data_IF_628605146020
#
_entry.id   IF_628605146020
#
_cell.length_a   1.000
_cell.length_b   1.000
_cell.length_c   1.000
_cell.angle_alpha   90.00
_cell.angle_beta   90.00
_cell.angle_gamma   90.00
#
_symmetry.space_group_name_H-M   'P 1'
#
loop_
_entity.id
_entity.type
_entity.pdbx_description
1 polymer ?
#
# COMPACT_ATOMS: atom_id res chain seq x y z
N UNK A 1 14.04 -12.39 -3.31
CA UNK A 1 13.34 -12.18 -4.54
C UNK A 1 12.30 -13.32 -5.19
N UNK A 2 12.04 -14.42 -4.77
CA UNK A 2 10.70 -15.34 -4.95
C UNK A 2 9.45 -14.91 -4.52
N UNK A 3 9.45 -14.59 -3.32
CA UNK A 3 8.72 -14.52 -2.68
C UNK A 3 8.01 -13.32 -2.88
N UNK A 4 8.57 -12.01 -3.79
CA UNK A 4 8.27 -11.29 -3.80
C UNK A 4 7.76 -11.15 -5.41
N UNK A 5 8.15 -11.84 -6.50
CA UNK A 5 7.69 -12.67 -7.67
C UNK A 5 5.78 -13.10 -7.42
N UNK A 6 6.22 -14.13 -6.52
CA UNK A 6 4.67 -14.62 -6.00
C UNK A 6 3.79 -13.57 -5.06
N UNK A 7 4.41 -12.77 -4.30
CA UNK A 7 3.32 -11.99 -4.22
C UNK A 7 3.13 -10.61 -4.35
N UNK A 8 3.72 -10.33 -6.03
CA UNK A 8 2.93 -9.51 -7.10
C UNK A 8 1.91 -10.35 -7.96
N UNK A 9 2.21 -11.44 -8.16
CA UNK A 9 0.61 -12.31 -8.54
C UNK A 9 -0.71 -12.08 -7.79
N UNK A 10 0.07 -12.37 -6.28
CA UNK A 10 -0.97 -11.98 -5.24
C UNK A 10 -2.02 -10.51 -5.20
N UNK A 11 -1.33 -9.84 -5.23
CA UNK A 11 -1.71 -8.49 -4.91
C UNK A 11 -2.52 -8.05 -6.51
N UNK A 12 -2.30 -8.61 -7.59
CA UNK A 12 -2.29 -7.97 -9.10
C UNK A 12 -3.51 -8.53 -9.42
N UNK A 13 -3.70 -9.87 -8.33
CA UNK A 13 -4.95 -10.70 -9.15
C UNK A 13 -5.70 -10.20 -8.16
N UNK A 14 -6.08 -10.55 -6.79
CA UNK A 14 -6.91 -10.92 -6.35
C UNK A 14 -7.50 -9.81 -5.41
N UNK A 15 -6.46 -8.87 -5.01
CA UNK A 15 -6.25 -7.72 -4.00
C UNK A 15 -7.11 -6.20 -5.02
N UNK A 16 -6.15 -6.47 -6.28
CA UNK A 16 -5.89 -5.25 -7.35
C UNK A 16 -7.71 -5.22 -7.96
N UNK A 17 -8.37 -6.57 -8.06
CA UNK A 17 -10.00 -6.72 -8.05
C UNK A 17 -10.77 -6.80 -7.46
N UNK A 18 -10.36 -7.20 -5.89
CA UNK A 18 -11.63 -7.09 -4.95
C UNK A 18 -12.45 -6.27 -4.78
N UNK A 19 -12.27 -5.04 -4.99
CA UNK A 19 -13.42 -3.58 -5.46
C UNK A 19 -14.06 -4.34 -6.52
N UNK A 20 -13.72 -4.21 -7.34
CA UNK A 20 -14.02 -4.30 -8.61
C UNK A 20 -14.91 -5.44 -8.64
N UNK A 21 -14.62 -6.72 -8.57
CA UNK A 21 -15.67 -7.71 -8.11
C UNK A 21 -17.16 -7.27 -6.80
N UNK A 22 -16.34 -6.78 -5.72
CA UNK A 22 -17.61 -6.06 -5.29
C UNK A 22 -18.39 -5.17 -5.73
N UNK A 23 -18.07 -4.56 -6.34
CA UNK A 23 -18.70 -3.20 -7.38
C UNK A 23 -19.89 -3.92 -8.17
N UNK A 24 -19.26 -5.31 -8.84
CA UNK A 24 -19.72 -5.51 -10.11
C UNK A 24 -20.75 -6.42 -9.44
N UNK A 25 -20.97 -7.06 -8.00
CA UNK A 25 -21.90 -8.01 -7.16
C UNK A 25 -22.96 -7.17 -6.92
N UNK A 26 -22.85 -5.48 -6.89
CA UNK A 26 -23.62 -4.49 -6.71
C UNK A 26 -23.60 -4.29 -5.65
N UNK A 27 -22.30 -3.98 -4.90
CA UNK A 27 -21.65 -3.27 -3.58
C UNK A 27 -22.12 -1.76 -3.32
N UNK A 28 -22.46 -1.30 -2.06
CA UNK A 28 -22.56 0.04 -2.50
C UNK A 28 -21.15 0.74 -2.26
N UNK A 29 -20.78 1.80 -2.83
CA UNK A 29 -19.25 3.01 -2.10
C UNK A 29 -19.19 2.21 -0.72
N UNK A 30 -19.99 2.86 0.11
CA UNK A 30 -19.77 2.29 1.68
C UNK A 30 -19.37 0.87 1.72
N UNK A 31 -19.86 -0.13 1.29
CA UNK A 31 -19.55 -1.45 1.57
C UNK A 31 -17.83 -1.61 0.51
N UNK A 32 -17.83 -0.96 -0.65
CA UNK A 32 -16.34 -0.74 -1.22
C UNK A 32 -15.35 -0.07 -0.11
N UNK A 33 -15.79 0.68 0.73
CA UNK A 33 -15.17 1.65 1.27
C UNK A 33 -14.56 0.45 2.63
N UNK A 34 -15.41 -0.36 3.06
CA UNK A 34 -14.90 -0.83 4.39
C UNK A 34 -14.20 -2.00 3.55
N UNK A 35 -14.08 -2.81 2.60
CA UNK A 35 -12.96 -3.54 2.33
C UNK A 35 -11.36 -2.81 2.39
N UNK A 36 -11.42 -1.34 2.52
CA UNK A 36 -10.23 -0.30 2.89
C UNK A 36 -10.13 0.09 4.60
N UNK A 37 -11.23 -0.01 4.84
CA UNK A 37 -11.18 0.81 6.23
C UNK A 37 -10.93 -0.57 7.35
N UNK A 38 -11.92 -1.68 7.04
CA UNK A 38 -11.54 -2.74 7.59
C UNK A 38 -10.43 -2.96 8.49
N UNK A 39 -9.61 -3.16 7.49
CA UNK A 39 -7.53 -3.74 7.33
C UNK A 39 -6.97 -2.31 8.45
N UNK A 40 -7.63 -1.16 7.83
CA UNK A 40 -7.12 0.08 8.75
C UNK A 40 -7.30 0.47 10.12
N UNK A 41 -8.59 -0.36 10.32
CA UNK A 41 -8.48 -0.29 11.95
C UNK A 41 -8.11 -1.21 12.84
N UNK A 42 -8.10 -2.40 11.78
CA UNK A 42 -7.05 -3.80 12.59
C UNK A 42 -5.32 -2.90 12.92
N UNK A 43 -5.12 -2.48 11.73
CA UNK A 43 -3.59 -1.85 11.99
C UNK A 43 -3.65 -0.59 12.80
N UNK A 44 -4.13 -0.10 13.13
CA UNK A 44 -4.22 1.46 13.98
C UNK A 44 -4.46 0.61 15.60
N UNK A 45 -5.07 -0.15 15.89
CA UNK A 45 -5.34 -1.07 17.24
C UNK A 45 -4.25 -2.02 17.34
N UNK A 46 -3.82 -3.02 16.31
CA UNK A 46 -3.20 -3.75 16.56
C UNK A 46 -1.73 -3.93 16.22
N UNK A 47 -0.92 -2.68 15.51
CA UNK A 47 0.36 -2.42 14.95
C UNK A 47 1.24 -2.63 16.35
N UNK A 48 1.26 -1.31 17.31
CA UNK A 48 1.63 -1.50 18.69
C UNK A 48 1.76 -2.51 19.58
N UNK A 49 0.86 -3.18 20.14
CA UNK A 49 0.36 -4.41 20.94
C UNK A 49 1.16 -5.42 20.18
N UNK A 50 0.88 -5.77 18.69
CA UNK A 50 1.83 -6.90 18.14
C UNK A 50 3.15 -6.76 18.19
N UNK A 51 3.42 -5.40 17.69
CA UNK A 51 5.12 -5.55 17.91
C UNK A 51 5.54 -5.45 18.95
N UNK A 52 5.06 -5.19 19.95
CA UNK A 52 5.57 -5.09 21.57
C UNK A 52 5.83 -6.71 21.78
N UNK A 53 4.34 -7.29 21.38
CA UNK A 53 4.48 -9.15 21.70
C UNK A 53 5.52 -9.79 20.59
N UNK A 54 5.88 -9.62 19.82
CA UNK A 54 6.88 -9.76 19.07
C UNK A 54 8.43 -9.39 19.77
N UNK A 55 8.85 -8.85 20.39
CA UNK A 55 9.50 -8.31 21.07
C UNK A 55 10.69 -9.98 22.06
N UNK A 56 11.57 -10.27 21.21
CA UNK A 56 12.03 -11.02 21.64
C UNK A 56 11.88 -12.69 21.76
N UNK A 57 10.94 -12.65 20.35
CA UNK A 57 10.04 -14.12 19.81
C UNK A 57 10.75 -14.59 18.66
N UNK A 58 10.85 -15.63 18.05
CA UNK A 58 11.28 -16.09 16.83
C UNK A 58 10.83 -15.74 16.17
N UNK A 59 11.08 -14.29 15.28
CA UNK A 59 10.33 -13.78 14.27
C UNK A 59 10.18 -14.26 13.05
N UNK A 60 11.55 -15.30 12.56
CA UNK A 60 11.04 -16.00 11.56
C UNK A 60 9.62 -17.03 11.65
N UNK A 61 9.15 -17.37 12.81
CA UNK A 61 8.42 -18.90 13.04
C UNK A 61 7.11 -18.20 12.76
N UNK A 62 6.64 -16.82 13.52
CA UNK A 62 6.03 -15.78 13.50
C UNK A 62 5.58 -15.31 12.17
N UNK A 63 6.21 -14.59 11.78
CA UNK A 63 6.40 -14.23 10.16
C UNK A 63 5.69 -15.64 9.50
N UNK A 64 6.26 -16.26 9.53
CA UNK A 64 5.74 -17.73 8.54
C UNK A 64 4.09 -17.76 8.81
N UNK A 65 3.97 -18.07 10.26
CA UNK A 65 2.70 -18.89 10.51
C UNK A 65 1.64 -17.49 10.37
N UNK A 66 2.32 -16.26 10.24
CA UNK A 66 1.14 -15.48 10.05
C UNK A 66 0.73 -15.00 8.51
N UNK A 67 1.75 -15.17 8.04
CA UNK A 67 1.60 -15.42 6.14
C UNK A 67 0.92 -16.40 6.16
N UNK A 68 0.89 -17.84 6.55
CA UNK A 68 -0.06 -18.89 6.28
C UNK A 68 -1.44 -18.68 6.56
N UNK A 69 -1.47 -18.01 7.24
CA UNK A 69 -2.81 -17.63 8.13
C UNK A 69 -3.88 -16.42 7.38
N UNK A 70 -3.29 -15.81 6.80
CA UNK A 70 -3.15 -14.15 6.48
C UNK A 70 -4.12 -15.21 4.92
N UNK A 71 -3.13 -15.65 4.18
CA UNK A 71 -3.00 -16.72 3.37
C UNK A 71 -3.95 -17.27 2.67
N UNK A 72 -4.43 -18.44 3.84
CA UNK A 72 -5.64 -19.34 3.96
C UNK A 72 -6.87 -18.91 3.22
N UNK A 73 -7.41 -17.15 3.76
CA UNK A 73 -8.29 -16.75 3.28
C UNK A 73 -8.30 -16.69 1.54
N UNK A 74 -7.08 -17.14 1.36
CA UNK A 74 -7.42 -16.87 -0.68
C UNK A 74 -7.89 -17.92 -0.99
N UNK A 75 -8.32 -18.95 -0.47
CA UNK A 75 -8.05 -19.85 -0.76
C UNK A 75 -9.78 -20.25 -0.30
N UNK A 76 -10.79 -19.39 0.46
CA UNK A 76 -11.85 -19.45 0.39
C UNK A 76 -12.75 -18.44 -0.18
N UNK A 77 -11.78 -17.74 -0.79
CA UNK A 77 -12.56 -16.89 -2.28
C UNK A 77 -12.56 -17.33 -3.28
N UNK A 78 -12.01 -18.53 -3.50
CA UNK A 78 -12.34 -19.46 -4.92
C UNK A 78 -13.68 -19.77 -5.26
N UNK A 79 -14.37 -20.57 -4.07
CA UNK A 79 -15.82 -20.80 -3.91
C UNK A 79 -16.55 -19.97 -3.91
N UNK A 80 -16.08 -18.86 -3.39
CA UNK A 80 -17.42 -17.85 -2.97
C UNK A 80 -18.09 -17.47 -4.03
N UNK A 81 -18.07 -17.12 -5.09
CA UNK A 81 -19.11 -16.66 -6.50
C UNK A 81 -19.83 -17.69 -6.42
N UNK A 82 -19.81 -19.07 -6.06
CA UNK A 82 -20.62 -20.35 -6.45
C UNK A 82 -21.33 -20.71 -4.97
N UNK A 83 -20.92 -20.51 -3.68
CA UNK A 83 -21.43 -21.03 -3.28
C UNK A 83 -22.95 -20.16 -2.04
N UNK A 84 -22.46 -18.68 -2.25
CA UNK A 84 -23.29 -17.99 -1.80
C UNK A 84 -24.12 -16.92 -2.68
N UNK A 85 -25.57 -16.44 -2.39
CA UNK A 85 -25.85 -15.15 -2.77
C UNK A 85 -25.01 -13.78 -2.93
N UNK A 86 -25.43 -13.14 -3.62
CA UNK A 86 -24.35 -12.16 -4.24
C UNK A 86 -24.29 -10.86 -2.88
N UNK A 87 -25.02 -10.82 -2.45
CA UNK A 87 -25.90 -9.95 -1.11
C UNK A 87 -24.87 -10.36 0.20
N UNK A 88 -24.63 -11.54 0.16
CA UNK A 88 -23.52 -12.15 1.44
C UNK A 88 -22.58 -12.34 0.64
N UNK A 89 -21.60 -12.78 -0.56
CA UNK A 89 -20.67 -12.37 -0.67
C UNK A 89 -19.71 -11.08 -0.89
N UNK A 90 -20.99 -9.59 -1.19
CA UNK A 90 -20.25 -8.14 -0.75
C UNK A 90 -19.84 -8.77 1.28
N UNK A 91 -20.82 -9.19 2.43
CA UNK A 91 -20.39 -9.25 3.60
C UNK A 91 -19.24 -9.99 3.86
N UNK A 92 -19.47 -11.20 3.44
CA UNK A 92 -18.37 -12.18 3.33
C UNK A 92 -16.76 -11.52 3.17
N UNK A 93 -16.53 -11.21 2.10
CA UNK A 93 -15.26 -10.43 1.46
C UNK A 93 -14.94 -9.11 2.37
N UNK A 94 -16.07 -8.43 3.24
CA UNK A 94 -15.62 -6.83 4.67
C UNK A 94 -15.15 -8.23 5.43
N UNK A 95 -15.87 -9.00 5.79
CA UNK A 95 -15.30 -9.77 6.70
C UNK A 95 -13.92 -9.91 7.13
N UNK A 96 -13.95 -10.48 5.86
CA UNK A 96 -12.47 -11.67 5.60
C UNK A 96 -11.36 -10.94 5.37
N UNK A 97 -11.30 -9.73 4.77
CA UNK A 97 -10.45 -9.06 4.76
C UNK A 97 -10.18 -7.98 6.01
N UNK A 98 -11.15 -7.92 6.90
CA UNK A 98 -10.71 -7.58 7.79
C UNK A 98 -10.09 -8.52 8.99
N UNK A 99 -10.65 -9.73 8.77
CA UNK A 99 -10.25 -10.64 9.73
C UNK A 99 -8.56 -11.04 9.42
N UNK A 100 -8.50 -11.28 7.74
CA UNK A 100 -6.93 -11.15 7.52
C UNK A 100 -5.83 -10.05 7.68
N UNK A 101 -6.13 -9.15 8.03
CA UNK A 101 -5.61 -7.98 8.37
C UNK A 101 -4.75 -8.34 9.75
N UNK A 102 -5.78 -8.91 11.02
CA UNK A 102 -4.99 -9.49 12.22
C UNK A 102 -3.41 -10.06 11.83
N UNK A 103 -3.67 -11.85 11.16
CA UNK A 103 -2.03 -12.17 10.88
C UNK A 103 -1.62 -11.35 10.18
N UNK A 104 -2.20 -10.42 9.22
CA UNK A 104 -1.55 -9.30 8.15
C UNK A 104 -1.08 -8.70 8.62
N UNK A 105 -1.12 -7.74 9.59
CA UNK A 105 -0.26 -6.96 10.51
C UNK A 105 0.88 -7.69 11.28
N UNK A 106 0.83 -8.60 11.76
CA UNK A 106 2.00 -9.77 12.40
C UNK A 106 3.31 -9.94 11.11
N UNK A 107 2.49 -10.36 10.00
CA UNK A 107 3.42 -10.57 9.02
C UNK A 107 4.06 -9.50 8.41
N UNK A 108 3.51 -8.43 8.64
CA UNK A 108 4.11 -7.04 7.82
C UNK A 108 5.46 -6.74 8.91
N UNK A 109 4.68 -6.82 10.09
CA UNK A 109 5.84 -6.14 10.94
C UNK A 109 7.21 -7.06 11.28
N UNK A 110 6.43 -8.54 11.61
CA UNK A 110 7.83 -9.34 10.99
C UNK A 110 8.68 -9.28 9.91
N UNK A 111 7.85 -9.35 8.85
CA UNK A 111 8.93 -9.03 7.88
C UNK A 111 9.77 -7.78 7.39
N UNK A 112 9.52 -7.18 7.74
CA UNK A 112 10.26 -5.65 7.66
C UNK A 112 11.11 -5.66 8.75
N UNK A 113 11.09 -6.50 9.52
CA UNK A 113 11.94 -6.71 10.80
C UNK A 113 13.34 -7.76 10.52
N UNK A 114 12.87 -8.81 9.81
CA UNK A 114 13.90 -9.89 9.54
C UNK A 114 14.10 -9.78 8.10
N UNK A 115 13.42 -8.83 7.45
CA UNK A 115 14.29 -8.04 5.79
C UNK A 115 15.59 -7.13 6.43
N UNK A 116 15.50 -6.92 7.66
CA UNK A 116 16.40 -5.63 8.19
C UNK A 116 17.37 -6.28 8.49
N UNK A 117 17.21 -7.63 9.28
CA UNK A 117 18.31 -8.18 9.84
C UNK A 117 19.02 -9.53 8.89
N UNK A 118 18.41 -9.55 8.09
CA UNK A 118 19.02 -10.36 6.76
C UNK A 118 19.94 -9.66 5.62
N UNK A 119 19.51 -8.42 5.85
CA UNK A 119 20.09 -7.67 4.89
C UNK A 119 20.98 -7.04 4.92
N UNK A 120 22.42 -6.61 4.75
CA UNK A 120 23.49 -5.91 5.37
C UNK A 120 23.01 -4.59 4.68
N UNK A 121 23.56 -3.26 5.35
CA UNK A 121 23.26 -2.18 4.81
C UNK A 121 23.40 -1.66 3.96
N UNK A 122 24.53 -2.01 3.36
CA UNK A 122 25.20 -1.66 2.13
C UNK A 122 24.51 -2.23 1.24
N UNK A 123 23.68 -3.44 1.77
CA UNK A 123 23.27 -4.39 0.23
C UNK A 123 21.94 -3.66 0.46
N UNK A 124 21.13 -3.20 0.75
CA UNK A 124 19.64 -3.09 0.89
C UNK A 124 18.90 -2.30 0.10
N UNK A 125 19.70 -0.61 -0.22
CA UNK A 125 19.40 -0.11 -1.28
C UNK A 125 19.01 -1.16 -2.75
N UNK A 126 20.55 -2.09 -3.09
CA UNK A 126 20.26 -1.97 -4.34
C UNK A 126 19.51 -3.61 -4.43
N UNK A 127 18.80 -4.50 -3.02
CA UNK A 127 17.81 -5.85 -2.72
C UNK A 127 16.57 -5.41 -2.83
N UNK A 128 16.20 -4.03 -2.21
CA UNK A 128 15.07 -3.19 -2.53
C UNK A 128 14.70 -2.71 -4.01
N UNK A 129 15.62 -2.14 -4.79
CA UNK A 129 15.68 -1.77 -6.10
C UNK A 129 15.07 -2.89 -6.92
N UNK A 130 15.57 -3.96 -7.01
CA UNK A 130 15.54 -5.09 -7.36
C UNK A 130 14.18 -5.94 -7.76
N UNK A 131 13.78 -5.64 -6.04
CA UNK A 131 12.49 -6.47 -5.24
C UNK A 131 11.31 -5.65 -6.16
N UNK A 132 11.96 -4.47 -5.70
CA UNK A 132 10.77 -3.55 -6.63
C UNK A 132 10.18 -3.19 -8.14
N UNK A 133 11.49 -3.81 -8.24
CA UNK A 133 11.60 -3.78 -10.33
C UNK A 133 10.84 -4.97 -10.79
N UNK A 134 11.00 -6.03 -9.95
CA UNK A 134 10.41 -7.45 -10.19
C UNK A 134 8.70 -7.35 -9.91
N UNK A 135 8.60 -6.73 -8.48
CA UNK A 135 7.41 -6.05 -7.86
C UNK A 135 6.76 -6.13 -9.31
N UNK A 136 7.11 -4.66 -9.84
CA UNK A 136 6.57 -4.04 -10.77
C UNK A 136 6.03 -4.67 -12.39
N UNK A 137 7.28 -5.92 -12.72
CA UNK A 137 7.18 -6.68 -13.88
C UNK A 137 5.74 -7.68 -13.73
N UNK A 138 6.19 -8.03 -11.86
CA UNK A 138 4.89 -9.17 -11.54
C UNK A 138 3.17 -8.86 -11.39
N UNK A 139 3.08 -7.61 -10.96
CA UNK A 139 2.13 -6.85 -11.26
C UNK A 139 1.33 -6.51 -12.55
N UNK A 140 2.31 -5.87 -13.43
CA UNK A 140 1.79 -5.64 -14.73
C UNK A 140 1.51 -6.59 -15.90
N UNK A 141 2.10 -7.80 -15.35
CA UNK A 141 2.05 -9.14 -16.01
C UNK A 141 0.69 -9.60 -15.46
N UNK A 142 0.31 -9.81 -14.63
CA UNK A 142 -0.61 -10.45 -13.89
C UNK A 142 -2.02 -9.82 -13.80
N UNK A 143 -1.51 -8.56 -13.84
CA UNK A 143 -3.06 -7.89 -13.99
C UNK A 143 -3.29 -7.70 -15.42
N UNK A 144 -2.71 -7.85 -16.60
CA UNK A 144 -3.12 -7.87 -18.03
C UNK A 144 -3.99 -9.20 -18.06
N UNK A 145 -2.95 -10.61 -17.49
CA UNK A 145 -3.35 -11.76 -17.70
C UNK A 145 -4.69 -11.96 -17.17
N UNK A 146 -4.93 -11.37 -15.89
CA UNK A 146 -6.59 -11.33 -15.08
C UNK A 146 -7.19 -10.57 -16.01
N UNK A 147 -7.06 -9.49 -16.54
CA UNK A 147 -8.09 -8.66 -17.09
C UNK A 147 -8.56 -9.40 -18.46
N UNK A 148 -7.68 -10.30 -19.60
CA UNK A 148 -8.05 -11.53 -20.58
C UNK A 148 -8.33 -12.35 -19.87
N UNK A 149 -8.51 -13.07 -18.77
CA UNK A 149 -9.42 -14.05 -18.47
C UNK A 149 -10.78 -13.54 -17.86
N UNK A 150 -10.71 -12.15 -17.20
CA UNK A 150 -11.72 -11.87 -17.03
C UNK A 150 -12.96 -10.92 -18.15
N UNK A 151 -12.30 -10.51 -19.00
CA UNK A 151 -13.29 -10.39 -20.36
C UNK A 151 -13.83 -11.64 -21.24
N UNK A 152 -13.19 -12.78 -20.93
CA UNK A 152 -13.35 -14.37 -22.06
C UNK A 152 -14.06 -14.95 -21.18
N UNK A 153 -13.96 -14.74 -20.31
CA UNK A 153 -14.54 -16.02 -19.24
C UNK A 153 -15.67 -15.45 -19.10
N UNK A 154 -17.17 -15.70 -18.27
CA UNK A 154 -18.49 -15.51 -18.07
C UNK A 154 -18.33 -15.50 -16.41
N UNK A 155 -19.07 -14.43 -16.00
CA UNK A 155 -19.36 -14.13 -14.72
C UNK A 155 -20.35 -14.90 -14.20
N UNK A 156 -19.74 -15.71 -12.69
CA UNK A 156 -18.98 -15.37 -11.73
C UNK A 156 -17.68 -15.98 -12.40
N UNK A 157 -17.43 -17.34 -13.02
CA UNK A 157 -16.26 -17.91 -13.02
C UNK A 157 -15.03 -17.60 -13.19
N UNK A 158 -15.09 -16.13 -14.11
CA UNK A 158 -13.58 -15.78 -14.77
C UNK A 158 -12.95 -15.10 -13.43
N UNK A 159 -13.94 -14.54 -12.32
CA UNK A 159 -13.54 -14.13 -10.77
C UNK A 159 -12.91 -15.13 -9.91
N UNK A 160 -13.67 -16.22 -10.42
CA UNK A 160 -12.70 -17.59 -9.67
C UNK A 160 -11.49 -18.01 -9.78
N UNK A 161 -11.49 -17.76 -11.62
CA UNK A 161 -10.24 -18.18 -11.81
C UNK A 161 -9.10 -17.11 -11.49
N UNK A 162 -9.61 -15.53 -11.16
CA UNK A 162 -8.61 -14.31 -10.73
C UNK A 162 -8.33 -15.21 -9.12
N UNK A 163 -8.88 -15.46 -8.54
CA UNK A 163 -8.54 -15.59 -7.21
C UNK A 163 -8.28 -16.86 -6.96
N UNK A 164 -8.27 -18.07 -7.90
CA UNK A 164 -7.01 -19.03 -7.91
C UNK A 164 -5.62 -18.44 -7.92
N UNK A 165 -5.67 -17.55 -9.20
CA UNK A 165 -4.33 -17.41 -9.19
C UNK A 165 -3.72 -16.48 -8.08
N UNK A 166 -5.11 -15.80 -7.63
CA UNK A 166 -4.12 -15.04 -6.09
C UNK A 166 -3.89 -16.04 -4.83
N UNK A 167 -4.59 -17.13 -5.32
CA UNK A 167 -4.22 -18.46 -4.24
C UNK A 167 -2.74 -18.79 -4.29
N UNK A 168 -2.23 -19.08 -6.08
CA UNK A 168 -1.63 -19.70 -5.95
C UNK A 168 -0.17 -18.67 -5.78
N UNK A 169 -0.40 -17.35 -6.09
CA UNK A 169 0.83 -16.17 -5.90
C UNK A 169 0.85 -16.34 -3.98
N UNK A 170 -0.50 -16.56 -3.70
CA UNK A 170 -0.13 -16.76 -1.70
C UNK A 170 0.33 -17.56 -1.54
N UNK A 171 0.33 -18.72 -1.67
CA UNK A 171 1.38 -20.31 -1.61
C UNK A 171 2.55 -20.18 -2.05
N UNK A 172 2.46 -19.54 -2.89
CA UNK A 172 3.98 -19.58 -3.65
C UNK A 172 5.29 -18.41 -2.76
N UNK A 173 4.43 -17.23 -2.19
CA UNK A 173 5.00 -16.57 -1.41
C UNK A 173 4.99 -17.22 -0.20
N UNK A 174 4.15 -17.94 0.08
CA UNK A 174 4.37 -18.10 1.84
C UNK A 174 5.41 -19.49 1.30
N UNK A 175 5.53 -20.48 0.87
CA UNK A 175 6.21 -21.24 0.17
C UNK A 175 7.75 -20.91 0.72
N UNK A 176 8.19 -20.01 -0.29
CA UNK A 176 9.39 -19.54 0.13
C UNK A 176 9.53 -18.30 1.10
N UNK A 177 8.74 -17.77 1.85
CA UNK A 177 9.16 -17.70 2.85
C UNK A 177 9.68 -18.18 4.13
N UNK A 178 8.60 -19.70 3.98
CA UNK A 178 9.21 -20.36 5.08
C UNK A 178 10.82 -21.46 4.98
N UNK A 179 11.19 -21.07 3.66
CA UNK A 179 12.43 -21.40 3.19
C UNK A 179 13.38 -20.61 3.95
N UNK A 180 12.83 -19.39 4.61
CA UNK A 180 14.26 -18.58 5.22
C UNK A 180 14.40 -18.96 6.60
N UNK A 181 15.64 -19.15 6.74
CA UNK A 181 16.83 -19.40 7.90
C UNK A 181 16.99 -18.10 8.14
N UNK A 182 16.65 -18.19 10.21
CA UNK A 182 17.68 -17.21 10.64
C UNK A 182 19.45 -17.41 10.28
N UNK A 183 19.87 -16.78 10.55
CA UNK A 183 21.52 -17.19 10.78
C UNK A 183 21.63 -17.54 12.15
N UNK A 184 22.01 -18.50 12.27
CA UNK A 184 22.78 -19.03 14.11
C UNK A 184 23.51 -17.46 14.10
N UNK A 185 23.55 -17.27 15.85
CA UNK A 185 23.97 -16.17 16.55
C UNK A 185 25.25 -16.47 16.25
N UNK A 186 25.79 -17.41 15.84
CA UNK A 186 27.29 -17.80 15.27
C UNK A 186 27.54 -17.14 13.79
N UNK A 187 26.71 -17.51 13.20
CA UNK A 187 26.85 -16.91 12.09
C UNK A 187 26.88 -15.59 11.59
N UNK A 188 26.85 -14.70 12.06
CA UNK A 188 26.65 -13.13 12.72
C UNK A 188 28.02 -13.04 12.39
N UNK A 189 29.12 -11.89 11.41
CA UNK A 189 29.97 -11.77 11.46
C UNK A 189 30.28 -10.53 12.89
N UNK A 190 31.02 -9.97 13.56
CA UNK A 190 31.56 -9.49 15.13
C UNK A 190 30.89 -7.78 13.85
N UNK A 191 30.12 -7.57 15.29
CA UNK A 191 29.72 -6.18 14.50
C UNK A 191 31.68 -5.54 14.87
N UNK A 192 32.04 -5.26 13.79
CA UNK A 192 33.25 -4.24 13.51
C UNK A 192 32.54 -3.38 13.49
N UNK A 193 32.81 -2.20 14.72
CA UNK A 193 32.22 -1.06 14.72
C UNK A 193 33.06 -0.30 13.85
N UNK A 194 32.05 -0.08 12.98
CA UNK A 194 32.28 1.47 11.81
C UNK A 194 32.23 2.97 12.04
N UNK A 195 33.25 3.19 12.67
CA UNK A 195 32.88 4.85 12.57
C UNK A 195 33.50 5.46 11.13
N UNK A 196 32.62 6.31 10.77
CA UNK A 196 33.06 7.27 9.40
C UNK A 196 32.67 7.00 8.25
N UNK A 197 32.04 5.92 7.70
CA UNK A 197 32.02 6.37 5.83
C UNK A 197 30.23 6.35 6.10
N UNK A 198 29.54 6.06 7.09
CA UNK A 198 27.96 6.59 7.32
C UNK A 198 27.58 7.96 6.91
N UNK A 199 28.29 8.78 7.11
CA UNK A 199 28.37 9.93 6.88
C UNK A 199 28.05 10.50 5.22
N UNK A 200 28.13 10.06 4.33
CA UNK A 200 28.75 10.20 2.55
C UNK A 200 27.54 9.61 1.67
N UNK A 201 26.88 8.70 2.39
CA UNK A 201 26.11 7.99 1.16
C UNK A 201 24.77 8.20 1.13
N UNK A 202 24.06 8.44 0.08
CA UNK A 202 22.96 9.70 -0.22
C UNK A 202 21.33 8.38 0.34
N UNK A 203 20.89 8.63 1.12
CA UNK A 203 19.77 8.50 1.87
C UNK A 203 18.42 8.03 0.88
N UNK A 204 19.08 8.52 -0.38
CA UNK A 204 17.65 8.77 -1.16
C UNK A 204 17.05 7.31 -1.50
N UNK A 205 18.06 6.25 -1.56
CA UNK A 205 18.07 4.89 -2.63
C UNK A 205 16.79 4.34 -1.54
N UNK A 206 16.91 4.16 -0.29
CA UNK A 206 16.04 3.47 0.63
C UNK A 206 14.27 3.87 0.35
N UNK A 207 13.93 4.88 0.15
CA UNK A 207 12.57 5.17 -0.68
C UNK A 207 11.60 4.32 -1.67
N UNK A 208 12.25 3.85 -2.62
CA UNK A 208 11.55 3.35 -3.72
C UNK A 208 10.70 1.85 -3.39
N UNK A 209 11.20 1.58 -2.12
CA UNK A 209 10.93 0.03 -2.30
C UNK A 209 9.54 -0.26 -1.60
N UNK A 210 8.67 0.59 -1.35
CA UNK A 210 7.24 -0.20 -0.76
C UNK A 210 6.10 0.57 -1.13
N UNK A 211 6.44 0.97 -2.20
CA UNK A 211 5.04 2.11 -2.84
C UNK A 211 3.78 1.23 -2.87
N UNK A 212 3.14 0.20 -2.87
CA UNK A 212 2.25 -0.13 -2.47
C UNK A 212 1.71 -0.80 -1.11
N UNK A 213 2.77 -0.73 -0.16
CA UNK A 213 2.17 -0.85 1.15
C UNK A 213 2.26 0.35 1.82
N UNK A 214 0.54 0.75 2.51
CA UNK A 214 0.84 1.57 3.77
C UNK A 214 1.52 1.62 4.95
N UNK A 215 2.41 -0.24 5.00
CA UNK A 215 2.79 -0.47 6.19
C UNK A 215 4.68 -0.57 5.88
N UNK A 216 5.18 0.33 5.25
CA UNK A 216 6.24 0.77 5.15
C UNK A 216 7.14 1.00 6.37
N UNK A 217 7.64 0.14 6.69
CA UNK A 217 8.45 0.19 8.11
C UNK A 217 7.78 0.09 9.30
N UNK A 218 7.51 -1.12 9.75
CA UNK A 218 7.32 -1.15 10.90
C UNK A 218 7.99 -2.10 11.91
N UNK A 219 9.53 -2.08 11.18
CA UNK A 219 10.18 -2.95 11.79
C UNK A 219 10.72 -2.42 13.00
N UNK A 220 10.77 -0.97 13.46
CA UNK A 220 10.71 -0.15 14.36
C UNK A 220 10.13 -0.47 16.05
N UNK A 221 8.98 -1.03 15.34
CA UNK A 221 8.02 -2.14 16.58
C UNK A 221 8.85 -2.72 17.58
N UNK A 222 9.75 -3.43 16.55
CA UNK A 222 10.45 -4.81 17.07
C UNK A 222 12.09 -4.18 18.30
N UNK A 223 12.23 -3.15 17.49
CA UNK A 223 13.45 -2.81 17.95
C UNK A 223 13.42 -1.99 19.25
N UNK A 224 12.25 -1.73 19.90
CA UNK A 224 11.92 -0.15 20.47
C UNK A 224 11.96 -1.10 22.06
N UNK A 225 13.14 -2.28 22.15
CA UNK A 225 13.39 -2.49 23.68
C UNK A 225 12.99 -1.52 24.58
N UNK A 226 12.27 -1.33 25.83
CA UNK A 226 12.04 -0.93 26.79
C UNK A 226 12.06 0.61 26.57
N UNK A 227 11.74 1.27 25.10
CA UNK A 227 11.32 2.59 25.09
C UNK A 227 9.71 2.93 25.05
N UNK A 228 9.00 3.82 25.58
CA UNK A 228 8.07 4.41 25.03
C UNK A 228 7.70 4.62 24.00
N UNK A 229 6.84 3.51 23.17
CA UNK A 229 6.60 4.03 21.81
C UNK A 229 5.49 4.94 21.31
N UNK A 230 4.44 4.73 22.05
CA UNK A 230 3.64 6.15 22.06
C UNK A 230 4.05 7.15 22.78
N UNK A 231 4.65 8.20 22.16
CA UNK A 231 5.10 9.03 22.68
C UNK A 231 4.13 10.58 22.21
N UNK A 232 3.03 10.87 22.91
CA UNK A 232 1.81 12.17 22.58
C UNK A 232 2.78 13.32 22.88
N UNK A 233 3.44 13.09 23.50
CA UNK A 233 4.29 14.65 23.59
C UNK A 233 5.18 15.52 22.44
N UNK A 234 5.37 13.83 21.57
CA UNK A 234 6.16 14.68 20.50
C UNK A 234 4.57 15.59 19.63
N UNK A 235 3.48 15.36 20.16
CA UNK A 235 2.29 16.24 19.19
C UNK A 235 2.34 17.32 19.54
N UNK A 236 2.88 17.82 20.60
CA UNK A 236 3.05 19.26 21.21
C UNK A 236 4.42 20.03 20.36
N UNK A 237 5.03 19.17 19.95
CA UNK A 237 6.38 20.22 19.20
C UNK A 237 6.34 20.17 17.84
N UNK A 238 7.19 20.87 16.93
CA UNK A 238 7.36 20.65 15.82
C UNK A 238 6.45 19.83 14.67
N UNK A 239 6.78 18.66 15.43
CA UNK A 239 6.52 16.99 14.87
C UNK A 239 5.17 16.79 14.54
N UNK A 240 4.20 17.42 15.74
CA UNK A 240 2.91 17.16 15.60
C UNK A 240 1.54 18.62 14.27
N UNK A 241 2.75 19.59 13.97
CA UNK A 241 2.07 20.00 13.10
C UNK A 241 2.19 19.60 11.47
N UNK A 242 3.72 18.88 11.75
CA UNK A 242 4.25 17.97 10.26
C UNK A 242 3.47 16.89 10.20
N UNK A 243 2.72 16.02 11.27
CA UNK A 243 2.34 14.76 11.36
C UNK A 243 0.83 15.31 10.53
N UNK A 244 0.03 16.39 11.32
CA UNK A 244 -1.12 16.86 10.96
C UNK A 244 -0.69 17.23 9.66
N UNK A 245 -0.34 17.30 9.04
CA UNK A 245 -0.31 17.76 7.51
C UNK A 245 -0.32 16.96 6.81
N UNK A 246 0.58 15.45 7.32
CA UNK A 246 0.54 14.36 6.96
C UNK A 246 -0.72 13.32 7.03
N UNK A 247 -1.45 14.00 8.10
CA UNK A 247 -2.90 13.02 8.19
C UNK A 247 -4.14 13.36 7.18
N UNK A 248 -4.30 15.13 7.43
CA UNK A 248 -4.71 15.70 6.33
C UNK A 248 -4.43 15.44 5.03
N UNK A 249 -3.32 15.10 4.28
CA UNK A 249 -3.00 14.76 3.37
C UNK A 249 -3.05 12.73 2.78
N UNK A 250 -2.91 12.14 3.81
CA UNK A 250 -3.54 10.77 3.52
C UNK A 250 -4.94 10.69 3.74
N UNK A 251 -5.90 11.36 4.16
CA UNK A 251 -7.20 11.62 4.62
C UNK A 251 -8.02 11.87 2.81
N UNK A 252 -7.35 13.09 2.60
CA UNK A 252 -7.67 13.32 1.01
C UNK A 252 -7.14 12.86 0.58
N UNK A 253 -6.30 11.66 0.17
CA UNK A 253 -5.26 11.12 -0.23
C UNK A 253 -6.05 9.99 -0.96
N UNK A 254 -6.73 9.18 0.34
CA UNK A 254 -7.28 7.84 0.46
C UNK A 254 -8.99 8.15 0.37
N UNK A 255 -9.34 9.26 -0.10
CA UNK A 255 -11.00 9.30 0.21
C UNK A 255 -11.33 9.13 -1.31
N UNK A 256 -11.04 9.30 -2.13
CA UNK A 256 -11.31 8.61 -3.68
C UNK A 256 -11.59 7.41 -3.88
N UNK A 257 -10.59 6.61 -2.88
CA UNK A 257 -10.13 4.57 -3.38
C UNK A 257 -11.17 4.05 -3.01
N UNK A 258 -12.53 4.70 -2.70
CA UNK A 258 -13.78 3.71 -2.59
C UNK A 258 -14.60 4.26 -3.52
N UNK A 259 -14.42 5.31 -3.83
CA UNK A 259 -15.24 6.09 -5.55
C UNK A 259 -14.65 5.48 -6.97
N UNK A 260 -13.64 4.91 -6.86
CA UNK A 260 -12.67 4.26 -7.78
C UNK A 260 -13.50 3.06 -8.95
N UNK A 261 -13.34 2.37 -8.08
CA UNK A 261 -14.23 0.73 -8.39
C UNK A 261 -15.57 1.48 -9.03
N UNK A 262 -16.54 2.15 -8.14
CA UNK A 262 -17.47 2.14 -8.45
C UNK A 262 -18.01 3.06 -9.28
N UNK A 263 -17.06 4.03 -9.67
CA UNK A 263 -16.88 4.79 -10.90
C UNK A 263 -16.85 4.23 -12.56
N UNK A 264 -15.65 3.45 -12.08
CA UNK A 264 -15.34 2.56 -13.58
C UNK A 264 -16.33 1.80 -14.04
N UNK A 265 -16.95 1.25 -13.17
CA UNK A 265 -17.87 0.41 -13.53
C UNK A 265 -19.32 0.51 -13.67
N UNK A 266 -19.65 1.47 -12.91
CA UNK A 266 -21.11 2.49 -13.00
C UNK A 266 -21.11 3.42 -13.64
N UNK A 267 -19.79 4.34 -13.68
CA UNK A 267 -20.27 5.69 -14.64
C UNK A 267 -19.52 5.50 -15.99
N UNK A 268 -18.66 4.67 -15.98
CA UNK A 268 -17.79 4.85 -17.28
C UNK A 268 -18.17 3.31 -18.00
N UNK A 269 -18.58 2.16 -17.14
CA UNK A 269 -19.16 1.20 -17.33
C UNK A 269 -17.58 0.63 -18.12
N UNK A 270 -16.64 0.33 -18.08
CA UNK A 270 -15.61 -0.26 -18.29
C UNK A 270 -15.52 -1.84 -18.11
N UNK A 271 -14.74 -2.89 -19.14
CA UNK A 271 -14.93 -3.51 -19.21
C UNK A 271 -13.52 -3.77 -18.42
N UNK A 272 -13.46 -5.48 -17.42
CA UNK A 272 -12.28 -5.63 -16.30
C UNK A 272 -11.20 -5.92 -17.22
N UNK A 273 -11.39 -6.20 -18.49
CA UNK A 273 -9.65 -5.70 -19.05
C UNK A 273 -9.66 -4.33 -19.75
N UNK A 274 -10.34 -3.79 -19.54
CA UNK A 274 -9.80 -1.97 -19.51
C UNK A 274 -9.83 -1.73 -18.51
N UNK A 275 -10.15 -2.14 -17.36
CA UNK A 275 -9.96 -1.64 -16.16
C UNK A 275 -8.31 -2.54 -15.73
N UNK A 276 -7.95 -3.17 -16.17
CA UNK A 276 -6.67 -4.31 -16.13
C UNK A 276 -5.69 -3.27 -17.11
N UNK A 277 -5.77 -2.81 -18.08
CA UNK A 277 -4.73 -2.34 -18.98
C UNK A 277 -4.52 -0.73 -18.46
N UNK A 278 -5.52 0.24 -17.73
CA UNK A 278 -5.13 0.68 -16.82
C UNK A 278 -4.59 1.02 -15.41
N UNK A 279 -4.77 -0.30 -15.11
CA UNK A 279 -3.64 -0.59 -13.98
C UNK A 279 -2.54 -1.03 -14.12
N UNK A 280 -2.16 -1.96 -15.32
CA UNK A 280 -0.85 -2.26 -15.67
C UNK A 280 -0.03 -1.05 -16.34
N UNK A 281 -0.68 0.03 -16.99
CA UNK A 281 -0.27 1.51 -17.47
C UNK A 281 0.08 2.46 -15.95
N UNK A 282 -0.61 1.96 -15.30
CA UNK A 282 -0.21 2.82 -14.01
C UNK A 282 0.98 2.10 -13.38
N UNK A 283 0.76 0.88 -13.48
CA UNK A 283 2.17 0.42 -12.74
C UNK A 283 3.54 0.54 -13.38
N UNK A 284 3.58 0.28 -15.05
CA UNK A 284 4.73 0.70 -15.97
C UNK A 284 4.95 2.28 -15.36
N UNK A 285 4.04 3.28 -15.48
CA UNK A 285 4.41 4.66 -15.57
C UNK A 285 5.11 5.22 -13.87
N UNK A 286 4.23 4.32 -12.96
CA UNK A 286 5.38 4.73 -11.24
C UNK A 286 6.43 3.68 -11.54
N UNK A 287 6.51 3.01 -12.34
CA UNK A 287 8.32 1.94 -12.08
C UNK A 287 8.62 2.98 -12.80
N UNK A 288 8.63 3.49 -13.84
CA UNK A 288 9.64 4.70 -14.99
C UNK A 288 10.05 5.27 -14.17
N UNK A 289 9.11 6.36 -13.37
CA UNK A 289 9.23 7.62 -12.05
C UNK A 289 9.66 7.33 -11.08
N UNK A 290 9.86 6.02 -10.64
CA UNK A 290 10.57 5.78 -9.48
C UNK A 290 11.87 5.52 -9.65
N UNK A 291 12.45 4.80 -11.22
CA UNK A 291 13.53 4.88 -10.92
C UNK A 291 13.90 6.19 -11.52
N UNK A 292 13.53 7.32 -12.05
CA UNK A 292 14.02 8.56 -12.61
C UNK A 292 13.57 9.35 -10.52
N UNK A 293 13.38 9.07 -9.57
CA UNK A 293 13.62 9.61 -8.54
C UNK A 293 14.43 9.87 -7.44
N UNK A 294 15.81 9.48 -7.62
CA UNK A 294 17.12 10.20 -7.68
C UNK A 294 17.32 11.37 -8.42
N UNK A 295 17.00 11.03 -9.84
CA UNK A 295 17.76 12.64 -10.78
C UNK A 295 16.40 13.29 -9.96
N UNK A 296 15.35 13.65 -10.42
CA UNK A 296 14.59 14.20 -9.34
C UNK A 296 14.70 14.99 -8.19
N UNK A 297 15.09 14.43 -7.49
CA UNK A 297 15.27 14.23 -5.65
C UNK A 297 16.64 15.39 -5.86
N UNK A 298 17.34 15.06 -7.07
CA UNK A 298 19.05 16.00 -6.87
C UNK A 298 18.68 17.29 -7.59
N UNK A 299 17.79 17.37 -8.32
CA UNK A 299 17.19 18.53 -9.21
C UNK A 299 16.39 19.36 -8.55
N UNK A 300 15.45 19.31 -8.31
CA UNK A 300 14.42 19.60 -7.06
C UNK A 300 14.72 20.07 -5.48
N UNK A 301 15.45 18.47 -5.25
CA UNK A 301 15.62 18.38 -3.48
C UNK A 301 14.01 17.91 -2.91
N UNK A 302 13.92 17.22 -1.72
CA UNK A 302 13.21 16.69 -1.40
C UNK A 302 11.99 17.71 -0.70
N UNK A 303 12.17 18.78 -0.43
CA UNK A 303 10.76 19.70 -0.21
C UNK A 303 10.40 19.64 -1.54
N UNK A 304 10.98 20.57 -2.31
CA UNK A 304 10.24 20.96 -3.50
C UNK A 304 9.18 19.78 -4.29
N UNK A 305 10.09 18.64 -4.54
CA UNK A 305 9.72 17.52 -5.09
C UNK A 305 8.88 17.12 -4.44
N UNK A 306 8.29 17.03 -3.53
CA UNK A 306 6.79 16.56 -2.86
C UNK A 306 6.14 17.31 -2.80
N UNK A 307 6.04 18.84 -2.69
CA UNK A 307 5.13 19.79 -3.35
C UNK A 307 4.55 19.45 -4.35
N UNK A 308 5.32 19.52 -5.16
CA UNK A 308 5.17 19.71 -6.58
C UNK A 308 4.39 18.24 -7.33
N UNK A 309 4.86 17.21 -6.34
CA UNK A 309 3.97 16.20 -6.36
C UNK A 309 2.83 15.90 -5.63
N UNK A 310 2.86 16.27 -4.83
CA UNK A 310 1.19 16.62 -4.02
C UNK A 310 0.47 16.42 -4.91
N UNK A 311 0.62 18.14 -5.09
CA UNK A 311 -0.16 19.35 -5.86
C UNK A 311 -0.62 18.11 -6.85
N UNK A 312 0.24 18.03 -8.01
CA UNK A 312 0.11 17.27 -9.21
C UNK A 312 -0.60 15.72 -8.98
N UNK A 313 -0.45 15.23 -7.81
CA UNK A 313 -1.73 14.27 -7.92
C UNK A 313 -2.98 14.03 -7.61
N UNK A 314 -3.35 15.37 -7.04
CA UNK A 314 -5.02 15.80 -7.71
C UNK A 314 -5.01 15.59 -9.02
N UNK A 315 -4.46 15.55 -9.99
CA UNK A 315 -4.75 14.95 -11.51
C UNK A 315 -5.27 13.97 -11.77
N UNK A 316 -4.96 12.65 -11.30
CA UNK A 316 -5.65 11.80 -11.43
C UNK A 316 -7.08 11.97 -11.20
N UNK A 317 -7.89 12.11 -10.20
CA UNK A 317 -9.33 12.25 -9.84
C UNK A 317 -9.83 13.07 -10.42
N UNK A 318 -9.39 13.85 -11.14
CA UNK A 318 -9.56 15.34 -12.32
C UNK A 318 -9.64 14.73 -13.84
N UNK A 319 -8.28 13.91 -14.26
CA UNK A 319 -8.63 13.40 -15.33
C UNK A 319 -9.92 12.23 -15.20
N UNK A 320 -10.25 11.54 -14.13
CA UNK A 320 -10.86 10.81 -14.05
C UNK A 320 -12.34 10.52 -13.88
N UNK A 321 -12.76 12.31 -13.23
CA UNK A 321 -13.99 12.94 -13.31
C UNK A 321 -14.66 13.32 -14.83
N UNK A 322 -13.32 13.83 -15.76
CA UNK A 322 -13.71 14.25 -16.72
C UNK A 322 -13.53 13.02 -17.99
N UNK A 323 -13.44 12.24 -17.80
CA UNK A 323 -13.42 10.61 -18.47
C UNK A 323 -14.89 10.23 -18.86
N UNK A 324 -14.95 10.13 -19.84
CA UNK A 324 -16.17 9.40 -20.64
C UNK A 324 -16.19 8.15 -21.44
N UNK A 325 -14.71 7.74 -21.10
CA UNK A 325 -14.11 6.48 -21.69
C UNK A 325 -13.11 5.77 -21.59
N UNK A 326 -12.69 4.33 -21.86
CA UNK A 326 -11.70 3.88 -21.65
C UNK A 326 -10.10 4.81 -22.45
N UNK A 327 -10.29 5.63 -22.61
CA UNK A 327 -9.57 6.40 -23.35
C UNK A 327 -8.49 7.21 -22.21
N UNK A 328 -9.30 8.21 -22.08
CA UNK A 328 -8.90 9.29 -20.86
C UNK A 328 -9.12 8.63 -19.54
N UNK A 329 -9.16 7.57 -19.35
CA UNK A 329 -8.76 6.76 -18.54
C UNK A 329 -7.77 5.96 -18.21
N UNK A 330 -7.06 5.34 -19.72
CA UNK A 330 -5.83 5.16 -19.41
C UNK A 330 -4.89 6.45 -19.35
N UNK A 331 -5.02 7.22 -20.00
CA UNK A 331 -4.49 8.78 -20.06
C UNK A 331 -4.38 8.96 -18.41
N UNK A 332 -5.23 9.29 -18.28
CA UNK A 332 -5.38 9.28 -16.06
C UNK A 332 -4.31 8.16 -15.54
N UNK A 333 -4.82 6.87 -15.59
CA UNK A 333 -3.96 6.23 -15.08
C UNK A 333 -2.32 5.97 -15.33
N UNK A 334 -1.70 6.56 -16.52
CA UNK A 334 -0.41 6.90 -16.96
C UNK A 334 -0.12 8.10 -15.99
N UNK A 335 -0.58 9.38 -16.15
CA UNK A 335 -0.31 10.34 -15.21
C UNK A 335 -0.52 10.34 -13.73
N UNK A 336 -1.31 9.63 -13.07
CA UNK A 336 -1.60 9.44 -11.73
C UNK A 336 -0.19 8.25 -11.64
N UNK A 337 0.25 7.00 -12.05
CA UNK A 337 1.37 6.55 -12.05
C UNK A 337 2.25 7.05 -11.65
N UNK A 338 2.71 7.93 -13.00
CA UNK A 338 4.31 8.83 -13.06
C UNK A 338 4.08 9.86 -11.84
N UNK A 339 3.06 10.38 -11.31
CA UNK A 339 3.02 11.35 -10.22
C UNK A 339 3.31 10.87 -9.12
N UNK A 340 2.34 8.99 -8.48
CA UNK A 340 2.54 8.63 -7.34
C UNK A 340 3.96 8.11 -7.17
N UNK A 341 4.76 7.71 -8.27
CA UNK A 341 5.70 6.99 -8.46
C UNK A 341 6.75 8.37 -7.56
N UNK A 342 7.28 9.64 -7.89
CA UNK A 342 7.72 10.61 -7.36
C UNK A 342 7.19 10.54 -6.22
N UNK A 343 5.91 10.90 -5.62
CA UNK A 343 5.06 11.23 -4.66
C UNK A 343 5.81 10.28 -3.57
N UNK A 344 5.28 9.14 -3.35
CA UNK A 344 5.76 8.13 -2.17
C UNK A 344 6.81 7.93 -1.94
N UNK A 345 7.63 8.32 -3.33
CA UNK A 345 9.40 8.15 -2.64
C UNK A 345 9.62 9.84 -1.97
N UNK A 346 8.97 10.64 -2.43
CA UNK A 346 9.43 12.01 -2.02
C UNK A 346 8.83 12.48 -0.11
N UNK A 347 6.83 11.78 -0.05
CA UNK A 347 6.55 11.52 1.36
C UNK A 347 7.54 10.97 2.15
N UNK A 348 7.99 9.55 1.76
CA UNK A 348 9.03 8.74 3.13
C UNK A 348 10.55 9.45 3.06
N UNK A 349 10.92 9.87 2.17
CA UNK A 349 12.59 10.83 2.19
C UNK A 349 11.94 12.64 2.97
N UNK A 350 10.79 13.16 2.76
CA UNK A 350 10.61 14.55 3.57
C UNK A 350 10.44 13.66 5.12
N UNK A 351 9.59 12.89 5.33
CA UNK A 351 9.37 12.43 6.63
C UNK A 351 10.91 12.06 7.90
N UNK A 352 11.67 11.02 6.55
CA UNK A 352 13.11 10.22 7.29
C UNK A 352 14.34 12.19 7.40
N UNK A 353 14.05 13.00 6.66
CA UNK A 353 14.16 14.25 7.17
C UNK A 353 14.22 15.11 8.21
N UNK A 354 13.10 14.52 8.80
CA UNK A 354 12.45 15.24 10.26
C UNK A 354 12.35 14.70 11.71
N UNK A 355 12.81 13.26 11.27
CA UNK A 355 12.80 12.26 12.25
C UNK A 355 14.36 11.89 12.98
N UNK A 356 14.95 12.68 13.95
CA UNK A 356 15.60 12.56 14.91
C UNK A 356 16.31 10.97 14.96
N UNK A 357 17.52 10.51 14.13
CA UNK A 357 18.15 9.28 13.99
C UNK A 357 17.92 8.33 15.69
N UNK A 358 17.87 9.18 17.10
CA UNK A 358 18.14 8.69 18.22
C UNK A 358 16.48 8.58 18.83
N UNK A 359 15.44 8.97 18.54
CA UNK A 359 14.08 8.12 18.45
C UNK A 359 12.94 8.20 17.04
N UNK A 360 13.89 7.69 15.97
CA UNK A 360 13.06 7.03 14.86
C UNK A 360 11.73 6.18 15.03
N UNK A 361 11.97 4.86 16.29
CA UNK A 361 10.96 4.42 16.68
C UNK A 361 9.59 4.86 16.93
N UNK A 362 9.72 6.17 18.13
CA UNK A 362 8.27 6.96 18.21
C UNK A 362 8.01 7.87 17.45
N UNK A 363 8.69 8.22 16.55
CA UNK A 363 8.46 8.88 15.95
C UNK A 363 7.64 8.12 14.13
N UNK A 364 8.16 7.17 14.10
CA UNK A 364 7.30 6.21 13.10
C UNK A 364 6.34 5.50 13.60
N UNK A 365 6.24 5.23 14.83
CA UNK A 365 4.66 4.88 15.65
C UNK A 365 3.78 5.52 15.35
N UNK A 366 3.89 7.34 15.15
CA UNK A 366 3.03 8.34 15.13
C UNK A 366 2.95 8.25 13.83
N UNK A 367 3.81 8.51 13.07
CA UNK A 367 3.48 8.44 11.51
C UNK A 367 2.24 7.52 11.21
N UNK A 368 2.50 5.72 11.53
CA UNK A 368 1.79 4.82 10.89
C UNK A 368 0.69 4.76 11.57
N UNK A 369 0.70 5.76 12.67
CA UNK A 369 -1.04 5.80 13.68
C UNK A 369 -1.53 7.04 12.49
N UNK A 370 -0.59 8.08 12.03
CA UNK A 370 -1.53 8.92 11.48
C UNK A 370 -2.17 8.33 9.41
N UNK A 371 -1.00 7.53 9.38
CA UNK A 371 -1.36 6.88 7.97
C UNK A 371 -2.37 6.14 7.95
N UNK A 372 -2.61 5.45 9.33
CA UNK A 372 -3.87 4.55 9.48
C UNK A 372 -4.99 5.31 9.27
N UNK A 373 -5.08 6.22 10.47
CA UNK A 373 -6.36 7.00 10.74
C UNK A 373 -6.74 7.76 9.51
N UNK A 374 -5.66 8.02 8.55
CA UNK A 374 -6.05 8.64 7.40
C UNK A 374 -6.43 7.95 6.35
N UNK A 375 -6.28 6.56 6.48
CA UNK A 375 -7.09 5.90 5.72
C UNK A 375 -8.41 5.33 6.23
N UNK A 376 -8.61 5.19 7.17
CA UNK A 376 -9.75 5.01 8.05
C UNK A 376 -10.83 6.15 7.37
N UNK A 377 -10.26 7.34 8.10
CA UNK A 377 -11.24 8.43 7.49
C UNK A 377 -11.53 8.99 6.30
N UNK A 378 -10.22 8.56 6.05
CA UNK A 378 -10.82 9.21 4.32
C UNK A 378 -11.45 8.21 3.08
N UNK A 379 -11.15 6.96 3.27
CA UNK A 379 -11.83 5.32 3.10
C UNK A 379 -13.44 6.24 3.47
N UNK A 380 -14.02 6.24 4.71
CA UNK A 380 -15.50 6.37 5.09
C UNK A 380 -16.02 7.99 4.94
N UNK A 381 -14.92 9.19 4.48
CA UNK A 381 -15.25 10.07 3.98
C UNK A 381 -15.75 9.90 2.88
N UNK A 382 -15.38 8.96 1.66
CA UNK A 382 -15.21 9.16 0.10
C UNK A 382 -17.41 8.25 0.00
N UNK A 383 -17.84 7.32 0.60
CA UNK A 383 -19.25 7.06 0.53
C UNK A 383 -19.82 8.03 1.21
N UNK A 384 -19.65 8.82 2.10
CA UNK A 384 -20.23 10.12 2.57
C UNK A 384 -20.29 10.83 1.50
N UNK A 385 -19.65 11.28 0.85
CA UNK A 385 -19.63 12.45 -0.39
C UNK A 385 -20.36 12.12 -1.57
N UNK A 386 -20.06 10.68 -1.93
CA UNK A 386 -21.30 10.00 -2.73
C UNK A 386 -22.33 10.13 -2.51
N UNK A 387 -22.71 10.33 -1.18
CA UNK A 387 -24.02 10.28 -0.72
C UNK A 387 -24.92 11.30 -0.89
N UNK A 388 -23.89 12.57 -0.93
CA UNK A 388 -24.37 13.97 -0.94
C UNK A 388 -24.69 14.31 -2.24
N UNK A 389 -23.66 13.55 -3.52
CA UNK A 389 -23.73 14.15 -4.28
C UNK A 389 -23.82 12.92 -5.62
N UNK A 390 -23.64 13.05 -6.77
CA UNK A 390 -24.05 11.79 -8.13
C UNK A 390 -22.04 11.43 -7.95
N UNK A 391 -21.69 10.56 -8.37
CA UNK A 391 -20.52 10.33 -8.79
C UNK A 391 -19.83 10.63 -9.24
N UNK A 392 -19.86 11.92 -10.28
CA UNK A 392 -19.16 12.35 -10.78
C UNK A 392 -19.22 13.63 -10.16
N UNK A 393 -19.76 14.42 -9.61
CA UNK A 393 -19.66 15.16 -8.44
C UNK A 393 -18.97 14.71 -6.98
N UNK A 394 -19.03 13.65 -7.10
CA UNK A 394 -17.85 13.02 -5.95
C UNK A 394 -16.86 12.66 -6.01
N UNK A 395 -16.53 12.74 -7.24
CA UNK A 395 -14.94 12.12 -7.87
C UNK A 395 -14.61 13.60 -8.19
N UNK A 396 -15.17 14.91 -8.74
CA UNK A 396 -14.87 16.23 -8.58
C UNK A 396 -14.16 16.63 -7.19
N UNK A 397 -15.19 16.60 -6.61
CA UNK A 397 -14.90 17.01 -4.88
C UNK A 397 -13.91 16.16 -4.46
N UNK A 398 -13.84 15.12 -4.89
CA UNK A 398 -12.51 14.22 -4.08
C UNK A 398 -11.29 14.91 -5.15
N UNK A 399 -11.30 15.09 -5.80
CA UNK A 399 -10.05 16.02 -7.02
C UNK A 399 -9.56 17.32 -6.23
N UNK A 400 -10.59 17.99 -5.81
CA UNK A 400 -10.86 19.20 -5.08
C UNK A 400 -9.96 19.04 -3.11
N UNK A 401 -10.29 18.18 -2.66
CA UNK A 401 -10.09 17.86 -1.69
C UNK A 401 -8.57 17.34 -1.38
N UNK A 402 -8.11 16.35 -2.70
CA UNK A 402 -6.87 15.55 -2.76
C UNK A 402 -5.72 17.02 -3.10
N UNK A 403 -6.51 18.08 -3.79
CA UNK A 403 -5.58 19.12 -4.12
C UNK A 403 -5.28 19.96 -2.54
N UNK A 404 -6.64 20.12 -1.97
CA UNK A 404 -6.24 20.98 -0.70
C UNK A 404 -5.50 19.99 0.20
N UNK A 405 -5.69 18.96 0.35
CA UNK A 405 -4.85 18.06 1.27
C UNK A 405 -3.07 17.70 0.70
N UNK A 406 -2.83 18.09 -0.59
CA UNK A 406 -1.58 18.91 -1.21
C UNK A 406 -0.86 20.02 -0.90
N UNK A 407 -2.30 20.66 -0.91
CA UNK A 407 -1.68 22.48 -0.74
C UNK A 407 -1.30 22.41 1.16
N UNK A 408 -2.23 21.65 2.14
CA UNK A 408 -1.75 21.35 2.92
C UNK A 408 -0.80 20.77 3.75
N UNK A 409 0.41 20.20 2.50
CA UNK A 409 1.19 19.28 3.00
C UNK A 409 2.16 20.31 2.50
N UNK A 410 2.22 21.17 1.46
CA UNK A 410 3.02 22.28 0.94
C UNK A 410 3.15 23.32 1.94
N UNK A 411 2.11 23.76 2.73
CA UNK A 411 2.71 24.71 3.88
C UNK A 411 2.82 23.83 5.58
N UNK A 412 2.98 22.73 5.65
CA UNK A 412 3.20 21.93 6.92
C UNK A 412 4.08 20.70 6.71
N UNK A 413 4.53 20.87 5.65
CA UNK A 413 5.81 19.85 5.64
C UNK A 413 7.08 20.72 5.20
#
# INVERSE_FOLDING_TARGET
MHDVAWYGVMAASTMAFLSVFATRLGASTFQVALLTAGPAVVNLLASIPFGRWMEGRPLVRITFRSSAWTRLAYLVLIPLPALLPQSAQIWVLIGLTALMSVPGTLMAIGFNALFADLVPPDWRAFVVGRRNALLAVMLTVTVLTCGLILDRLPFPSNYQWVFAIGALGAAGSTYHLGRLSAPSDDQLPPRVGQPLLDAARPEAVRAGADADRPEADLRFLTRARGRRLLRLDLLRGPFGGFLLAYLAFYTFQFLPLAIFPVFWVRELRLTDGAISLGSALFYVAMMGTSIALRRATSALGHRRLLHVSSLLYAIYPFLTWLARDATLFWVASVLGGAVWGLLNGALVNRLMERVPEGDRPAHMALHNLALNLGILVGSLLGPWLAAGFDLRGAMLGAGFLRLLGGAILVFGA
#
